data_IF_867919065596
#
_entry.id   IF_867919065596
#
_cell.length_a   1.000
_cell.length_b   1.000
_cell.length_c   1.000
_cell.angle_alpha   90.00
_cell.angle_beta   90.00
_cell.angle_gamma   90.00
#
_symmetry.space_group_name_H-M   'P 1'
#
loop_
_entity.id
_entity.type
_entity.pdbx_description
1 polymer ?
#
# COMPACT_ATOMS: atom_id res chain seq x y z
N UNK A 1 -22.33 -7.59 54.00
CA UNK A 1 -21.36 -8.74 53.40
C UNK A 1 -22.21 -9.62 52.28
N UNK A 2 -21.43 -9.92 51.90
CA UNK A 2 -21.32 -11.32 51.00
C UNK A 2 -19.82 -11.76 50.69
N UNK A 3 -19.19 -12.67 51.06
CA UNK A 3 -18.12 -13.45 50.41
C UNK A 3 -18.78 -14.28 49.67
N UNK A 4 -17.48 -15.77 48.91
CA UNK A 4 -17.48 -15.56 47.60
C UNK A 4 -17.12 -17.30 47.09
N UNK A 5 -17.01 -17.11 45.76
CA UNK A 5 -16.27 -18.24 45.32
C UNK A 5 -17.50 -19.05 44.74
N UNK A 6 -17.32 -19.92 43.44
CA UNK A 6 -16.63 -20.92 42.86
C UNK A 6 -16.42 -21.23 41.33
N UNK A 7 -15.62 -21.39 40.64
CA UNK A 7 -15.39 -21.82 39.41
C UNK A 7 -15.70 -23.39 39.15
N UNK A 8 -16.49 -23.48 37.80
CA UNK A 8 -16.46 -24.81 37.61
C UNK A 8 -16.24 -25.10 36.09
N UNK A 9 -15.11 -25.74 35.72
CA UNK A 9 -14.65 -26.22 34.43
C UNK A 9 -15.48 -27.66 33.71
N UNK A 10 -16.23 -27.61 32.62
CA UNK A 10 -16.67 -29.04 31.88
C UNK A 10 -15.89 -28.67 30.58
N UNK A 11 -14.81 -29.84 30.49
CA UNK A 11 -14.29 -30.34 29.01
C UNK A 11 -15.31 -31.22 28.27
N UNK A 12 -15.99 -31.29 27.02
CA UNK A 12 -16.20 -32.49 26.26
C UNK A 12 -16.04 -32.05 24.44
N UNK A 13 -14.92 -32.70 23.93
CA UNK A 13 -14.89 -33.50 22.32
C UNK A 13 -15.67 -33.13 21.58
N UNK A 14 -15.04 -32.41 20.66
CA UNK A 14 -14.88 -32.90 19.31
C UNK A 14 -15.83 -33.77 18.67
N UNK A 15 -16.51 -33.71 17.44
CA UNK A 15 -16.66 -35.30 16.55
C UNK A 15 -16.96 -34.08 15.22
N UNK A 16 -16.05 -35.26 14.07
CA UNK A 16 -15.81 -34.56 12.76
C UNK A 16 -17.21 -34.62 11.89
N UNK A 17 -17.58 -33.80 11.20
CA UNK A 17 -18.69 -33.95 9.97
C UNK A 17 -18.26 -32.94 8.88
N UNK A 18 -17.87 -33.46 7.76
CA UNK A 18 -17.35 -33.04 6.46
C UNK A 18 -18.49 -32.75 5.58
N UNK A 19 -19.40 -31.64 6.15
CA UNK A 19 -20.01 -31.64 4.43
C UNK A 19 -20.69 -30.28 4.22
N UNK A 20 -20.74 -29.31 3.38
CA UNK A 20 -21.32 -28.46 3.23
C UNK A 20 -20.74 -26.70 2.88
N UNK A 21 -20.08 -26.79 1.75
CA UNK A 21 -19.77 -25.05 1.45
C UNK A 21 -20.91 -24.21 2.26
N UNK A 22 -21.40 -23.15 2.99
CA UNK A 22 -21.99 -22.16 3.36
C UNK A 22 -21.25 -21.00 4.29
N UNK A 23 -21.40 -20.12 2.58
CA UNK A 23 -20.97 -18.59 2.57
C UNK A 23 -21.32 -17.80 3.64
N UNK A 24 -20.75 -17.32 4.59
CA UNK A 24 -20.62 -15.56 5.02
C UNK A 24 -22.53 -16.09 6.18
N UNK A 25 -22.53 -16.96 6.96
CA UNK A 25 -23.35 -16.67 8.08
C UNK A 25 -23.27 -16.03 9.27
N UNK A 26 -23.56 -15.17 9.93
CA UNK A 26 -23.07 -13.90 10.88
C UNK A 26 -24.03 -14.86 12.03
N UNK A 27 -22.48 -15.31 12.80
CA UNK A 27 -22.95 -16.37 14.29
C UNK A 27 -22.84 -14.98 15.32
N UNK A 28 -23.75 -13.97 15.67
CA UNK A 28 -23.82 -13.13 16.88
C UNK A 28 -23.29 -14.50 18.02
N UNK A 29 -22.10 -14.87 18.68
CA UNK A 29 -21.85 -15.43 19.88
C UNK A 29 -20.33 -15.33 19.98
N UNK A 30 -19.74 -14.01 20.15
CA UNK A 30 -18.79 -13.81 20.83
C UNK A 30 -18.60 -12.28 21.56
N UNK A 31 -18.23 -12.77 23.38
CA UNK A 31 -18.33 -11.35 24.02
C UNK A 31 -17.34 -10.45 23.31
N UNK A 32 -17.61 -9.37 22.88
CA UNK A 32 -16.63 -8.21 22.65
C UNK A 32 -16.12 -7.62 23.32
N UNK A 33 -14.86 -8.06 24.20
CA UNK A 33 -13.89 -6.94 25.07
C UNK A 33 -13.76 -5.71 23.99
N UNK A 34 -14.37 -4.98 24.18
CA UNK A 34 -14.43 -3.65 23.26
C UNK A 34 -13.58 -2.53 23.19
N UNK A 35 -12.48 -2.82 23.34
CA UNK A 35 -11.22 -2.07 23.63
C UNK A 35 -10.33 -1.67 22.14
N UNK A 36 -10.85 -2.05 21.33
CA UNK A 36 -9.23 -1.72 20.11
C UNK A 36 -9.78 -1.65 18.66
N UNK A 37 -10.94 -1.53 18.49
CA UNK A 37 -11.96 -1.78 17.33
C UNK A 37 -12.25 -0.13 16.64
N UNK A 38 -12.54 0.66 17.92
CA UNK A 38 -12.38 2.02 17.72
C UNK A 38 -11.67 2.65 16.75
N UNK A 39 -12.07 3.26 15.44
CA UNK A 39 -11.86 4.24 14.75
C UNK A 39 -11.04 5.39 15.58
N UNK A 40 -9.62 5.73 15.50
CA UNK A 40 -9.35 6.67 16.11
C UNK A 40 -9.56 8.06 15.93
N UNK A 41 -10.52 8.33 15.64
CA UNK A 41 -10.91 10.10 15.60
C UNK A 41 -11.20 10.30 17.12
N UNK A 42 -10.08 10.38 18.23
CA UNK A 42 -10.02 11.06 19.63
C UNK A 42 -11.18 11.89 19.94
N UNK A 43 -12.51 11.74 19.87
CA UNK A 43 -13.68 12.07 20.73
C UNK A 43 -13.01 12.30 21.99
N UNK A 44 -12.58 13.81 22.30
CA UNK A 44 -12.36 14.83 23.01
C UNK A 44 -12.68 14.26 24.52
N UNK A 45 -11.95 13.94 25.55
CA UNK A 45 -11.85 14.40 27.07
C UNK A 45 -10.49 13.38 27.70
N UNK A 46 -9.06 14.36 27.59
CA UNK A 46 -8.16 14.04 28.42
C UNK A 46 -6.87 15.29 27.90
N UNK A 47 -6.21 16.26 28.21
CA UNK A 47 -4.96 17.03 27.75
C UNK A 47 -4.04 15.97 27.44
N UNK A 48 -3.74 15.06 27.97
CA UNK A 48 -2.48 13.91 27.17
C UNK A 48 -2.73 13.14 26.41
N UNK A 49 -3.82 12.55 26.34
CA UNK A 49 -4.66 12.14 25.10
C UNK A 49 -4.55 12.66 24.12
N UNK A 50 -5.04 13.54 23.79
CA UNK A 50 -5.04 14.73 22.74
C UNK A 50 -3.21 14.94 22.08
N UNK A 51 -2.61 15.34 22.86
CA UNK A 51 -1.46 15.53 22.40
C UNK A 51 -0.75 13.85 21.77
N UNK A 52 -0.92 12.69 22.12
CA UNK A 52 -0.54 11.70 21.47
C UNK A 52 -1.11 11.15 20.31
N UNK A 53 -2.11 11.51 20.26
CA UNK A 53 -2.98 11.46 19.13
C UNK A 53 -2.32 12.65 17.93
N UNK A 54 -1.64 13.83 17.97
CA UNK A 54 -1.79 14.65 17.19
C UNK A 54 0.04 13.87 16.79
N UNK A 55 0.44 13.45 17.58
CA UNK A 55 1.98 12.87 17.26
C UNK A 55 1.86 11.96 16.49
N UNK A 56 1.33 10.74 16.99
CA UNK A 56 0.95 9.89 15.98
C UNK A 56 0.60 9.79 14.36
N UNK A 57 -0.43 10.79 14.58
CA UNK A 57 -0.26 11.69 13.29
C UNK A 57 0.38 12.11 12.34
N UNK A 58 1.18 13.04 12.94
CA UNK A 58 2.32 13.95 12.43
C UNK A 58 3.13 12.23 11.96
N UNK A 59 3.80 11.37 12.54
CA UNK A 59 4.26 10.10 12.15
C UNK A 59 3.58 9.60 11.11
N UNK A 60 2.25 9.29 11.19
CA UNK A 60 1.84 8.35 9.96
C UNK A 60 2.45 9.55 8.58
N UNK A 61 1.89 10.81 8.79
CA UNK A 61 1.99 11.53 7.70
C UNK A 61 3.87 11.85 7.05
N UNK A 62 4.44 11.82 7.93
CA UNK A 62 6.05 11.51 7.56
C UNK A 62 6.29 10.10 7.38
N UNK A 63 5.90 9.15 7.44
CA UNK A 63 6.04 7.99 7.12
C UNK A 63 5.27 7.74 5.70
N UNK A 64 4.03 8.22 5.37
CA UNK A 64 3.53 8.29 3.62
C UNK A 64 4.52 9.28 3.19
N UNK A 65 4.77 10.65 3.49
CA UNK A 65 5.79 11.58 2.94
C UNK A 65 6.99 10.13 2.32
N UNK A 66 7.55 9.85 3.24
CA UNK A 66 8.74 9.36 3.35
C UNK A 66 8.72 8.04 2.38
N UNK A 67 7.57 7.13 2.67
CA UNK A 67 6.87 6.31 1.43
C UNK A 67 6.93 6.40 -0.08
N UNK A 68 6.40 8.03 -0.27
CA UNK A 68 6.16 8.67 -1.48
C UNK A 68 7.50 8.35 -2.18
N UNK A 69 8.60 9.20 -1.45
CA UNK A 69 9.91 9.88 -1.52
C UNK A 69 10.94 8.59 -2.08
N UNK A 70 10.53 7.45 -1.44
CA UNK A 70 11.26 5.96 -1.83
C UNK A 70 10.96 5.37 -2.41
N UNK A 71 9.35 5.62 -2.98
CA UNK A 71 8.79 5.21 -4.18
C UNK A 71 9.21 5.99 -5.67
N UNK A 72 9.08 7.38 -5.65
CA UNK A 72 9.87 8.11 -6.93
C UNK A 72 11.55 7.75 -6.86
N UNK A 73 11.92 7.90 -5.62
CA UNK A 73 13.54 6.84 -6.22
C UNK A 73 13.84 6.05 -6.53
N UNK A 74 12.87 4.95 -6.15
CA UNK A 74 12.99 3.53 -6.78
C UNK A 74 12.45 3.72 -8.46
N UNK A 75 11.24 4.64 -8.76
CA UNK A 75 10.69 4.61 -9.91
C UNK A 75 12.16 5.53 -11.12
N UNK A 76 13.03 6.15 -10.73
CA UNK A 76 14.26 6.60 -11.13
C UNK A 76 15.05 5.83 -11.32
N UNK A 77 15.12 4.54 -10.44
CA UNK A 77 16.38 3.56 -10.64
C UNK A 77 16.02 2.77 -11.41
N UNK A 78 14.49 2.14 -11.24
CA UNK A 78 13.87 1.37 -12.38
C UNK A 78 14.51 1.70 -13.72
N UNK A 79 14.10 2.89 -14.10
CA UNK A 79 13.91 3.53 -15.31
C UNK A 79 15.56 3.66 -15.76
N UNK A 80 16.41 4.16 -14.56
CA UNK A 80 18.25 3.33 -15.34
C UNK A 80 18.22 2.25 -15.42
N UNK A 81 18.09 1.47 -14.67
CA UNK A 81 18.28 -0.36 -15.00
C UNK A 81 17.54 -0.77 -16.01
N UNK A 82 16.58 -0.13 -16.54
CA UNK A 82 15.58 -0.79 -17.92
C UNK A 82 16.51 -0.49 -19.43
N UNK A 83 16.56 1.21 -19.34
CA UNK A 83 17.25 1.60 -20.43
C UNK A 83 19.03 1.09 -20.17
N UNK A 84 20.01 0.90 -19.28
CA UNK A 84 21.42 0.42 -19.14
C UNK A 84 21.69 -0.92 -19.53
N UNK A 85 20.66 -2.36 -19.64
CA UNK A 85 20.00 -2.74 -19.35
C UNK A 85 19.14 -4.19 -20.74
N UNK A 86 18.54 -3.25 -21.38
CA UNK A 86 17.84 -3.43 -22.24
C UNK A 86 17.31 -4.30 -21.89
N UNK A 87 16.88 -5.19 -20.80
CA UNK A 87 15.83 -5.99 -20.09
C UNK A 87 14.81 -5.61 -20.05
N UNK A 88 13.43 -6.51 -20.53
CA UNK A 88 11.81 -6.60 -20.23
C UNK A 88 11.57 -6.37 -18.54
N UNK A 89 11.04 -5.57 -18.16
CA UNK A 89 10.62 -5.06 -17.21
C UNK A 89 10.04 -5.88 -15.97
N UNK A 90 9.65 -7.39 -16.35
CA UNK A 90 9.12 -8.31 -16.08
C UNK A 90 10.08 -9.07 -15.05
N UNK A 91 11.71 -9.04 -15.63
CA UNK A 91 12.81 -9.70 -14.69
C UNK A 91 13.07 -8.82 -13.94
N UNK A 92 12.98 -7.36 -13.75
CA UNK A 92 13.31 -6.89 -12.80
C UNK A 92 12.61 -6.49 -11.64
N UNK A 93 10.92 -7.21 -11.83
CA UNK A 93 10.22 -7.37 -10.98
C UNK A 93 10.48 -8.64 -10.41
N UNK A 94 10.63 -10.05 -10.91
CA UNK A 94 11.10 -10.78 -10.31
C UNK A 94 12.11 -11.07 -9.55
N UNK A 95 13.51 -10.46 -9.67
CA UNK A 95 14.76 -10.51 -9.01
C UNK A 95 14.61 -9.47 -7.68
N UNK A 96 13.77 -8.32 -8.21
CA UNK A 96 12.92 -7.74 -6.89
C UNK A 96 12.64 -8.11 -5.65
N UNK A 97 11.52 -9.09 -6.44
CA UNK A 97 10.63 -9.25 -5.23
C UNK A 97 11.48 -10.82 -4.36
N UNK A 98 12.36 -11.56 -5.07
CA UNK A 98 13.31 -12.70 -4.64
C UNK A 98 14.47 -11.73 -3.76
N UNK A 99 14.65 -10.51 -4.04
CA UNK A 99 15.57 -9.94 -3.14
C UNK A 99 15.10 -9.63 -1.46
N UNK A 100 14.07 -8.88 -1.71
CA UNK A 100 13.33 -8.48 -0.45
C UNK A 100 12.66 -9.92 0.17
N UNK A 101 12.50 -10.90 -0.65
CA UNK A 101 11.82 -11.88 -0.16
C UNK A 101 13.38 -12.57 1.06
N UNK A 102 14.17 -12.56 0.41
CA UNK A 102 15.55 -13.49 1.06
C UNK A 102 16.04 -12.29 1.81
N UNK A 103 15.95 -10.84 1.65
CA UNK A 103 16.12 -10.09 3.20
C UNK A 103 14.90 -10.15 3.88
N UNK A 104 13.81 -10.17 3.36
CA UNK A 104 13.04 -10.41 4.88
C UNK A 104 12.88 -11.48 5.36
N UNK A 105 13.26 -13.01 5.07
CA UNK A 105 13.80 -13.93 5.35
C UNK A 105 14.67 -14.01 6.42
N UNK A 106 15.78 -13.13 6.17
CA UNK A 106 16.70 -13.00 7.21
C UNK A 106 16.33 -12.01 8.49
N UNK A 107 15.79 -11.48 8.21
CA UNK A 107 15.00 -10.33 9.40
C UNK A 107 14.09 -10.99 10.12
N UNK A 108 13.16 -12.05 9.58
CA UNK A 108 12.19 -12.66 10.18
C UNK A 108 13.11 -13.40 11.85
N UNK A 109 14.00 -14.17 12.00
CA UNK A 109 14.54 -14.41 13.11
C UNK A 109 14.66 -13.45 14.06
N UNK A 110 14.90 -12.42 13.87
CA UNK A 110 15.31 -11.34 14.77
C UNK A 110 13.78 -10.88 15.21
N UNK A 111 13.05 -10.90 14.32
CA UNK A 111 11.87 -10.10 14.71
C UNK A 111 10.81 -10.79 15.58
N UNK A 112 10.88 -11.98 15.06
CA UNK A 112 9.79 -13.43 16.02
C UNK A 112 10.05 -13.18 17.15
N UNK A 113 8.09 -13.03 17.32
CA UNK A 113 7.29 -12.95 18.44
C UNK A 113 6.21 -14.04 18.37
N UNK A 114 6.51 -15.54 19.00
CA UNK A 114 5.40 -16.51 19.59
C UNK A 114 4.05 -16.09 20.23
N UNK A 115 4.42 -14.95 20.83
CA UNK A 115 3.02 -14.35 21.30
C UNK A 115 2.51 -13.08 20.40
N UNK A 116 2.72 -12.79 19.29
CA UNK A 116 2.48 -12.01 18.35
C UNK A 116 1.43 -12.53 17.36
N UNK A 117 1.65 -14.17 16.73
CA UNK A 117 1.38 -14.46 15.83
C UNK A 117 0.22 -15.61 16.39
N UNK A 118 -0.25 -15.59 17.96
CA UNK A 118 -1.32 -16.73 18.46
C UNK A 118 -2.37 -17.14 17.80
N UNK A 119 -3.06 -16.49 16.79
CA UNK A 119 -4.01 -16.91 16.05
C UNK A 119 -4.07 -16.63 14.16
N UNK A 120 -5.11 -17.43 13.75
CA UNK A 120 -4.65 -18.04 12.39
C UNK A 120 -5.62 -16.58 11.75
N UNK A 121 -5.75 -15.86 12.17
CA UNK A 121 -6.37 -14.68 11.64
C UNK A 121 -5.71 -14.04 10.98
N UNK A 122 -4.80 -13.79 10.71
CA UNK A 122 -3.44 -12.90 9.88
C UNK A 122 -3.36 -13.33 8.68
N UNK A 123 -3.66 -15.26 8.64
CA UNK A 123 -3.17 -16.35 7.30
C UNK A 123 -3.79 -15.30 5.91
N UNK A 124 -5.40 -15.14 6.34
CA UNK A 124 -6.33 -14.83 5.60
C UNK A 124 -5.56 -13.43 4.82
N UNK A 125 -5.57 -12.51 6.07
CA UNK A 125 -5.30 -11.28 4.99
C UNK A 125 -3.79 -10.81 4.48
N UNK A 126 -3.21 -11.72 5.21
CA UNK A 126 -1.78 -12.21 4.46
C UNK A 126 -2.16 -12.89 3.16
N UNK A 127 -2.59 -14.29 2.85
CA UNK A 127 -3.32 -14.65 1.21
C UNK A 127 -3.40 -13.22 0.62
N UNK A 128 -4.51 -12.65 1.16
CA UNK A 128 -5.18 -11.29 0.15
C UNK A 128 -4.49 -10.75 0.08
N UNK A 129 -3.28 -10.12 0.79
CA UNK A 129 -2.53 -9.01 0.35
C UNK A 129 -1.36 -9.70 -0.40
N UNK A 130 -0.88 -10.85 -0.37
CA UNK A 130 0.15 -11.14 -1.49
C UNK A 130 -0.49 -11.28 -2.98
N UNK A 131 -1.74 -12.33 -2.94
CA UNK A 131 -2.27 -12.44 -3.88
C UNK A 131 -3.08 -11.05 -4.71
N UNK A 132 -3.89 -10.70 -4.14
CA UNK A 132 -4.04 -8.83 -4.67
C UNK A 132 -2.77 -8.09 -5.27
N UNK A 133 -1.63 -8.27 -4.64
CA UNK A 133 -0.36 -7.71 -5.04
C UNK A 133 0.15 -8.29 -6.42
N UNK A 134 0.24 -9.28 -6.64
CA UNK A 134 0.68 -10.10 -7.55
C UNK A 134 -0.65 -9.91 -8.84
N UNK A 135 -2.10 -10.26 -8.54
CA UNK A 135 -3.02 -9.95 -9.49
C UNK A 135 -3.02 -8.61 -10.16
N UNK A 136 -2.57 -7.71 -8.84
CA UNK A 136 -3.22 -6.17 -9.32
C UNK A 136 -1.58 -6.33 -10.27
N UNK A 137 -0.30 -6.47 -10.03
CA UNK A 137 0.87 -6.50 -11.04
C UNK A 137 0.49 -6.96 -12.39
N UNK A 138 -0.10 -8.59 -12.23
CA UNK A 138 -0.39 -9.34 -13.72
C UNK A 138 -1.43 -8.45 -14.56
N UNK A 139 -2.28 -7.61 -14.00
CA UNK A 139 -3.41 -7.01 -14.74
C UNK A 139 -2.94 -5.40 -15.05
N UNK A 140 -1.56 -5.30 -14.02
CA UNK A 140 -1.10 -3.47 -14.36
C UNK A 140 -0.39 -3.63 -15.81
N UNK A 141 0.67 -4.89 -15.38
CA UNK A 141 1.16 -5.18 -16.62
C UNK A 141 0.57 -5.16 -18.18
N UNK A 142 -0.20 -6.27 -18.43
CA UNK A 142 -1.69 -6.44 -19.21
C UNK A 142 -1.68 -5.27 -19.88
N UNK A 143 -2.59 -4.13 -18.81
CA UNK A 143 -2.91 -2.67 -19.03
C UNK A 143 -1.68 -1.69 -19.71
N UNK A 144 -0.90 -1.62 -19.25
CA UNK A 144 0.75 -1.24 -19.93
C UNK A 144 0.91 -1.67 -21.27
N UNK A 145 0.31 -2.99 -21.81
CA UNK A 145 0.86 -3.28 -23.29
C UNK A 145 -0.12 -2.40 -24.18
N UNK A 146 -1.28 -1.96 -23.81
CA UNK A 146 -2.46 -1.25 -24.31
C UNK A 146 -2.56 0.32 -24.13
N UNK A 147 -2.37 0.76 -23.17
CA UNK A 147 -2.67 2.00 -22.89
C UNK A 147 -1.03 2.38 -22.52
N UNK A 148 -0.66 3.89 -22.84
CA UNK A 148 0.70 4.32 -22.61
C UNK A 148 0.87 4.69 -21.13
N UNK A 149 2.38 4.46 -20.74
CA UNK A 149 2.75 4.57 -19.23
C UNK A 149 2.59 5.93 -18.69
N UNK A 150 2.32 6.88 -18.89
CA UNK A 150 2.20 8.27 -19.05
C UNK A 150 0.53 8.28 -18.09
N UNK A 151 -0.44 7.78 -19.21
CA UNK A 151 -1.41 7.57 -18.32
C UNK A 151 -2.08 6.71 -17.60
N UNK A 152 -1.34 5.38 -17.63
CA UNK A 152 -1.72 4.86 -16.36
C UNK A 152 -1.32 4.89 -15.22
N UNK A 153 -0.05 5.70 -15.03
CA UNK A 153 0.77 6.35 -14.04
C UNK A 153 -0.84 7.48 -13.17
N UNK A 154 -1.14 7.98 -14.47
CA UNK A 154 -2.19 8.99 -13.72
C UNK A 154 -3.84 8.58 -13.10
N UNK A 155 -3.97 7.56 -14.09
CA UNK A 155 -4.61 6.73 -13.52
C UNK A 155 -4.86 6.01 -11.82
N UNK A 156 -3.77 5.31 -11.72
CA UNK A 156 -2.93 5.11 -10.39
C UNK A 156 -3.85 5.70 -9.38
N UNK A 157 -3.80 7.21 -9.93
CA UNK A 157 -4.52 8.04 -8.61
C UNK A 157 -5.83 7.23 -8.20
N UNK A 158 -7.07 6.83 -9.38
CA UNK A 158 -8.35 6.40 -9.12
C UNK A 158 -8.38 5.62 -8.17
N UNK A 159 -7.24 4.90 -7.56
CA UNK A 159 -7.54 3.92 -6.82
C UNK A 159 -7.70 4.53 -5.35
N UNK A 160 -7.34 5.95 -4.97
CA UNK A 160 -7.70 6.70 -3.66
C UNK A 160 -8.86 6.57 -3.38
N UNK A 161 -10.16 6.74 -4.78
CA UNK A 161 -11.42 6.84 -4.85
C UNK A 161 -11.82 5.57 -4.59
N UNK A 162 -11.45 3.93 -5.25
CA UNK A 162 -11.84 2.69 -4.88
C UNK A 162 -11.70 2.37 -3.85
N UNK A 163 -10.46 2.82 -3.37
CA UNK A 163 -10.45 2.16 -1.25
C UNK A 163 -11.02 2.81 -0.52
N UNK A 164 -11.39 4.15 -0.86
CA UNK A 164 -12.56 5.22 -0.09
C UNK A 164 -14.03 4.68 -0.09
N UNK A 165 -14.41 3.95 -1.24
CA UNK A 165 -15.54 3.68 -1.33
C UNK A 165 -15.80 1.93 -0.84
N UNK A 166 -14.68 0.83 -1.26
CA UNK A 166 -14.19 -0.21 -0.76
C UNK A 166 -14.45 -0.21 1.31
N UNK A 167 -13.71 1.24 1.79
CA UNK A 167 -13.47 1.34 2.75
C UNK A 167 -14.88 1.49 3.50
N UNK A 168 -15.75 2.35 3.47
CA UNK A 168 -16.83 2.76 3.45
C UNK A 168 -17.92 1.44 3.48
N UNK A 169 -17.53 0.47 2.41
CA UNK A 169 -18.53 -0.96 2.50
C UNK A 169 -17.86 -1.83 3.57
N UNK A 170 -16.92 -1.94 3.64
CA UNK A 170 -15.77 -3.11 4.79
C UNK A 170 -16.20 -2.62 6.07
N UNK A 171 -14.96 -1.69 5.97
CA UNK A 171 -15.34 -0.70 8.01
C UNK A 171 -16.24 -0.30 8.14
N UNK A 172 -17.17 0.51 7.34
CA UNK A 172 -18.43 1.28 7.67
C UNK A 172 -17.73 2.67 8.49
N UNK A 173 -16.72 3.17 7.42
CA UNK A 173 -16.02 4.20 7.91
C UNK A 173 -17.23 5.31 7.49
N UNK A 174 -17.42 6.43 8.03
CA UNK A 174 -18.40 7.80 7.90
C UNK A 174 -17.23 9.03 7.36
N UNK A 175 -17.35 9.39 6.23
CA UNK A 175 -16.24 10.29 5.38
C UNK A 175 -17.35 11.77 5.51
N UNK A 176 -17.08 12.93 6.47
CA UNK A 176 -17.02 13.97 6.16
C UNK A 176 -16.77 14.17 5.01
N UNK A 177 -17.80 15.51 4.43
CA UNK A 177 -17.88 16.04 3.16
C UNK A 177 -16.60 16.92 2.53
N UNK A 178 -16.07 17.02 3.95
CA UNK A 178 -14.49 17.85 3.16
C UNK A 178 -13.54 16.71 3.13
N UNK A 179 -13.41 15.59 3.71
CA UNK A 179 -12.91 14.12 3.08
C UNK A 179 -13.20 13.81 1.57
N UNK A 180 -14.63 13.61 1.68
CA UNK A 180 -15.10 13.43 0.45
C UNK A 180 -14.23 14.50 -0.71
N UNK A 181 -14.16 15.41 -0.65
CA UNK A 181 -13.84 16.52 -1.41
C UNK A 181 -12.68 16.11 -1.79
N UNK A 182 -11.06 15.81 -0.68
CA UNK A 182 -10.03 15.27 -1.20
C UNK A 182 -9.91 14.31 -1.25
N UNK A 183 -11.02 13.50 -1.46
CA UNK A 183 -10.89 11.97 -2.31
C UNK A 183 -10.92 12.25 -3.25
N UNK A 184 -12.04 13.36 -3.97
CA UNK A 184 -12.38 13.50 -5.38
C UNK A 184 -11.57 14.15 -5.82
N UNK A 185 -11.04 15.18 -5.24
CA UNK A 185 -9.50 16.43 -5.50
C UNK A 185 -8.38 15.00 -6.32
N UNK A 186 -8.06 14.79 -4.97
CA UNK A 186 -7.29 13.56 -5.79
C UNK A 186 -7.38 13.04 -7.35
N UNK A 187 -7.77 12.12 -7.63
CA UNK A 187 -8.22 11.55 -9.09
C UNK A 187 -7.98 12.97 -9.84
N UNK A 188 -8.93 14.04 -9.78
CA UNK A 188 -9.03 14.83 -10.97
C UNK A 188 -8.03 15.46 -10.75
N UNK A 189 -6.64 16.07 -10.09
CA UNK A 189 -5.27 16.40 -9.99
C UNK A 189 -4.86 15.66 -10.96
N UNK A 190 -4.72 14.34 -10.99
CA UNK A 190 -4.54 13.61 -12.06
C UNK A 190 -4.90 13.34 -13.47
N UNK A 191 -6.27 13.89 -13.46
CA UNK A 191 -6.89 13.84 -15.14
C UNK A 191 -6.14 15.24 -15.39
N UNK A 192 -5.97 15.96 -15.01
CA UNK A 192 -5.71 17.42 -15.16
C UNK A 192 -4.32 17.33 -16.16
N UNK A 193 -3.27 17.03 -14.87
CA UNK A 193 -2.03 16.21 -15.84
C UNK A 193 -2.11 15.30 -17.38
N UNK A 194 -3.40 14.56 -17.57
CA UNK A 194 -3.53 13.62 -18.42
C UNK A 194 -4.37 13.97 -20.01
N UNK A 195 -4.79 15.53 -19.83
CA UNK A 195 -5.54 16.21 -20.66
C UNK A 195 -4.98 16.22 -22.39
N UNK A 196 -4.16 15.50 -22.73
CA UNK A 196 -3.33 15.80 -24.14
C UNK A 196 -3.77 14.50 -24.73
N UNK A 197 -4.95 14.48 -25.64
CA UNK A 197 -4.94 14.25 -26.66
C UNK A 197 -5.06 12.65 -27.37
N UNK A 198 -5.18 11.83 -26.88
CA UNK A 198 -5.46 10.49 -27.13
C UNK A 198 -6.76 9.74 -27.28
N UNK A 199 -7.31 8.94 -27.96
CA UNK A 199 -8.38 7.90 -27.59
C UNK A 199 -8.42 7.04 -26.98
N UNK A 200 -9.45 6.98 -25.69
CA UNK A 200 -9.33 5.65 -24.99
C UNK A 200 -9.61 4.46 -25.65
N UNK A 201 -8.18 3.43 -25.40
CA UNK A 201 -8.35 2.55 -25.95
C UNK A 201 -9.50 1.99 -24.76
N UNK A 202 -10.85 1.36 -24.79
CA UNK A 202 -11.70 0.80 -23.84
C UNK A 202 -10.88 -0.52 -23.12
N UNK A 203 -10.36 -1.23 -24.22
CA UNK A 203 -9.89 -2.60 -23.92
C UNK A 203 -8.74 -2.46 -22.93
N UNK A 204 -7.58 -1.95 -22.47
CA UNK A 204 -7.26 -1.57 -21.84
C UNK A 204 -7.57 -1.15 -20.06
N UNK A 205 -8.61 -0.48 -20.12
CA UNK A 205 -9.37 0.22 -18.89
C UNK A 205 -9.89 -0.69 -17.72
N UNK A 206 -10.51 -2.05 -18.77
CA UNK A 206 -11.29 -2.76 -17.89
C UNK A 206 -9.84 -3.56 -17.45
N UNK A 207 -8.53 -3.93 -17.37
CA UNK A 207 -7.90 -4.10 -17.20
C UNK A 207 -7.09 -3.51 -15.92
N UNK A 208 -6.93 -2.28 -16.31
CA UNK A 208 -6.81 -1.39 -15.15
C UNK A 208 -7.81 -0.95 -14.33
N UNK A 209 -8.77 -1.01 -14.44
CA UNK A 209 -10.00 -1.34 -13.40
C UNK A 209 -9.79 -2.32 -12.28
N UNK A 210 -9.39 -3.63 -13.01
CA UNK A 210 -9.38 -4.92 -12.35
C UNK A 210 -7.51 -5.03 -11.37
N UNK A 211 -6.76 -4.01 -11.89
CA UNK A 211 -5.51 -4.22 -11.02
C UNK A 211 -5.68 -3.17 -10.21
N UNK A 212 -6.49 -1.68 -10.11
CA UNK A 212 -7.15 -1.07 -9.15
C UNK A 212 -7.67 -1.83 -7.60
N UNK A 213 -8.52 -2.32 -8.32
CA UNK A 213 -9.29 -3.38 -7.54
C UNK A 213 -8.72 -4.46 -6.74
N UNK A 214 -7.18 -4.72 -7.12
CA UNK A 214 -6.96 -6.06 -6.40
C UNK A 214 -5.94 -5.15 -5.68
N UNK A 215 -5.38 -3.92 -6.38
CA UNK A 215 -4.59 -3.33 -5.11
C UNK A 215 -5.12 -2.44 -4.27
N UNK A 216 -6.36 -2.23 -4.11
CA UNK A 216 -7.33 -1.69 -2.60
C UNK A 216 -7.69 -3.12 -2.12
N UNK A 217 -8.05 -4.07 -2.31
CA UNK A 217 -7.95 -5.30 -1.60
C UNK A 217 -6.64 -5.62 -0.88
N UNK A 218 -5.30 -5.59 -1.80
CA UNK A 218 -4.42 -5.63 -1.09
C UNK A 218 -3.91 -4.74 0.21
N UNK A 219 -4.22 -3.08 -0.26
CA UNK A 219 -4.03 -2.40 0.67
C UNK A 219 -4.73 -2.62 1.98
N UNK A 220 -6.08 -2.53 2.05
CA UNK A 220 -7.13 -3.11 3.16
C UNK A 220 -6.84 -4.08 3.92
N UNK A 221 -6.25 -5.28 2.99
CA UNK A 221 -5.95 -6.51 3.68
C UNK A 221 -4.47 -6.51 4.71
N UNK A 222 -3.73 -5.29 4.56
CA UNK A 222 -2.48 -4.62 4.46
C UNK A 222 -3.26 -4.81 6.24
N UNK A 223 -4.05 -3.18 5.96
CA UNK A 223 -4.14 -3.04 7.59
C UNK A 223 -4.91 -3.48 8.52
N UNK A 224 -6.05 -4.71 7.89
CA UNK A 224 -6.33 -6.07 8.82
C UNK A 224 -5.16 -6.88 9.34
N UNK A 225 -4.42 -7.24 8.46
CA UNK A 225 -2.81 -8.02 8.74
C UNK A 225 -2.67 -7.90 9.96
N UNK A 226 -1.78 -6.49 9.84
CA UNK A 226 -1.16 -5.41 11.21
C UNK A 226 -1.89 -5.04 11.94
N UNK A 227 -3.35 -5.25 12.20
CA UNK A 227 -4.04 -5.15 13.20
C UNK A 227 -4.20 -6.40 13.85
N UNK A 228 -4.15 -7.23 13.37
CA UNK A 228 -4.52 -9.29 13.80
C UNK A 228 -3.34 -9.22 14.50
N UNK A 229 -1.48 -8.29 14.32
CA UNK A 229 -0.53 -9.26 14.64
C UNK A 229 -0.65 -8.51 16.23
N UNK A 230 -0.81 -9.11 17.48
CA UNK A 230 -0.68 -8.49 18.57
C UNK A 230 0.88 -8.27 19.37
N UNK A 231 0.81 -6.50 18.82
CA UNK A 231 2.34 -6.72 19.25
C UNK A 231 2.46 -5.42 19.88
N UNK A 232 3.42 -5.33 21.06
CA UNK A 232 3.54 -3.75 22.14
C UNK A 232 3.77 -2.57 21.34
N UNK A 233 4.48 -2.65 19.90
CA UNK A 233 5.02 -1.96 19.50
C UNK A 233 4.35 -2.00 17.88
N UNK A 234 4.07 -0.78 17.42
CA UNK A 234 3.13 -0.72 16.01
C UNK A 234 4.17 -0.94 14.93
N UNK A 235 5.16 -0.43 14.74
CA UNK A 235 6.50 -0.56 14.07
C UNK A 235 7.17 -1.86 13.65
N UNK A 236 6.82 -2.51 15.16
CA UNK A 236 7.26 -3.75 14.68
C UNK A 236 6.23 -5.05 13.77
N UNK A 237 4.87 -4.88 14.32
CA UNK A 237 3.34 -5.41 13.79
C UNK A 237 4.11 -5.12 12.50
N UNK A 238 4.00 -3.87 11.75
CA UNK A 238 4.02 -3.04 10.26
C UNK A 238 5.57 -4.05 9.92
N UNK A 239 6.76 -3.95 10.52
CA UNK A 239 8.07 -4.79 10.35
C UNK A 239 7.69 -6.50 9.89
N UNK A 240 6.77 -7.14 10.88
CA UNK A 240 6.26 -8.11 10.58
C UNK A 240 5.58 -8.77 9.23
N UNK A 241 4.69 -7.88 9.36
CA UNK A 241 3.78 -7.87 7.89
C UNK A 241 4.50 -7.80 6.94
N UNK A 242 5.39 -6.75 6.54
CA UNK A 242 6.42 -6.65 5.59
C UNK A 242 6.86 -8.05 5.00
N UNK A 243 7.33 -8.32 6.25
CA UNK A 243 8.40 -9.66 6.14
C UNK A 243 7.84 -10.98 5.87
N UNK A 244 6.60 -11.24 6.15
CA UNK A 244 5.70 -12.32 5.94
C UNK A 244 5.30 -11.82 4.28
N UNK A 245 4.60 -10.92 3.64
CA UNK A 245 4.42 -10.69 2.33
C UNK A 245 5.30 -10.54 1.42
N UNK A 246 6.87 -10.27 2.04
CA UNK A 246 7.32 -10.13 1.06
C UNK A 246 7.72 -11.50 0.95
N UNK A 247 8.06 -12.41 1.70
CA UNK A 247 8.28 -13.76 1.79
C UNK A 247 7.51 -14.92 0.80
N UNK A 248 6.56 -14.40 1.24
CA UNK A 248 5.38 -14.94 0.21
C UNK A 248 5.66 -14.70 -1.23
N UNK A 249 5.66 -13.01 -1.27
CA UNK A 249 5.90 -12.65 -3.01
C UNK A 249 7.21 -13.37 -3.71
N UNK A 250 8.08 -13.46 -2.76
CA UNK A 250 9.62 -13.72 -3.35
C UNK A 250 9.03 -15.37 -2.93
N UNK A 251 8.64 -16.20 -2.74
CA UNK A 251 8.33 -18.00 -3.01
C UNK A 251 7.64 -17.68 -3.68
N UNK A 252 6.12 -16.39 -4.15
CA UNK A 252 5.35 -17.15 -5.28
C UNK A 252 6.44 -16.47 -6.63
N UNK A 253 7.39 -15.78 -6.64
CA UNK A 253 8.34 -15.49 -7.84
C UNK A 253 9.30 -16.61 -8.29
N UNK A 254 9.75 -17.35 -7.36
CA UNK A 254 10.94 -18.30 -7.83
C UNK A 254 10.28 -19.08 -8.53
N UNK A 255 9.09 -19.64 -8.93
CA UNK A 255 8.54 -21.11 -9.55
C UNK A 255 8.76 -19.94 -10.84
N UNK A 256 8.53 -18.79 -11.46
CA UNK A 256 8.66 -18.08 -12.68
C UNK A 256 9.97 -17.74 -13.21
N UNK A 257 11.11 -18.14 -12.35
CA UNK A 257 12.31 -18.05 -13.24
C UNK A 257 12.69 -18.89 -13.34
N UNK A 258 12.90 -18.88 -14.60
CA UNK A 258 13.53 -19.88 -15.82
C UNK A 258 14.91 -19.52 -16.30
N UNK A 259 15.91 -19.27 -15.32
CA UNK A 259 17.39 -18.95 -16.02
C UNK A 259 18.74 -18.88 -14.95
N UNK A 260 19.54 -19.14 -15.26
CA UNK A 260 20.91 -18.63 -14.13
C UNK A 260 20.75 -17.55 -13.34
N UNK A 261 21.13 -17.23 -12.35
CA UNK A 261 21.08 -16.51 -12.03
C UNK A 261 22.76 -15.99 -12.18
N UNK A 262 22.61 -14.57 -12.89
CA UNK A 262 23.69 -14.00 -12.96
C UNK A 262 23.94 -12.51 -11.87
N UNK A 263 24.91 -12.61 -11.20
CA UNK A 263 25.28 -11.69 -9.85
C UNK A 263 25.55 -10.70 -10.62
N UNK A 264 25.57 -10.26 -11.81
CA UNK A 264 25.81 -8.43 -12.29
C UNK A 264 24.74 -7.99 -12.40
N UNK A 265 23.30 -9.15 -12.90
CA UNK A 265 22.35 -8.54 -12.92
C UNK A 265 21.18 -8.05 -11.73
N UNK A 266 21.33 -8.76 -10.56
CA UNK A 266 21.31 -9.57 -9.15
C UNK A 266 22.09 -7.57 -8.27
N UNK A 267 23.39 -7.28 -8.59
CA UNK A 267 24.15 -5.99 -7.86
C UNK A 267 23.49 -4.88 -8.53
N UNK A 268 22.80 -4.55 -10.10
CA UNK A 268 21.88 -4.11 -10.70
C UNK A 268 20.59 -3.72 -10.30
N UNK A 269 20.35 -4.75 -9.62
CA UNK A 269 18.34 -4.39 -9.03
C UNK A 269 18.50 -4.06 -7.70
N UNK A 270 19.82 -4.33 -6.89
CA UNK A 270 19.61 -3.91 -5.25
C UNK A 270 18.99 -2.60 -5.34
N UNK A 271 19.94 -1.04 -5.74
CA UNK A 271 19.65 0.00 -5.75
C UNK A 271 17.62 0.38 -5.65
N UNK A 272 16.76 -0.71 -7.03
CA UNK A 272 15.81 -0.38 -6.84
C UNK A 272 14.79 -1.42 -5.72
N UNK A 273 15.60 -2.63 -5.30
CA UNK A 273 14.83 -3.09 -4.38
C UNK A 273 14.80 -2.98 -2.68
N UNK A 274 16.18 -1.92 -2.51
CA UNK A 274 16.36 -1.49 -1.37
C UNK A 274 15.18 -0.42 -1.28
N UNK A 275 15.22 0.72 -2.39
CA UNK A 275 13.92 2.12 -2.34
C UNK A 275 12.53 1.26 -1.88
N UNK A 276 12.17 0.32 -2.81
CA UNK A 276 11.18 -0.29 -2.56
C UNK A 276 10.87 -0.89 -1.25
N UNK A 277 12.02 -1.64 -0.37
CA UNK A 277 11.23 -2.25 0.75
C UNK A 277 11.07 -1.72 1.86
N UNK A 278 11.97 0.05 1.57
CA UNK A 278 12.10 0.66 2.28
C UNK A 278 10.54 1.55 2.56
N UNK A 279 10.12 2.02 0.93
CA UNK A 279 8.94 2.20 0.97
C UNK A 279 7.45 1.32 1.47
N UNK A 280 8.24 0.20 0.94
CA UNK A 280 7.09 -0.63 1.61
C UNK A 280 6.58 -0.30 3.40
N UNK A 281 7.86 -0.50 3.95
CA UNK A 281 8.16 -0.51 5.38
C UNK A 281 7.31 1.00 5.88
N UNK A 282 8.06 2.15 5.55
CA UNK A 282 7.01 3.54 5.53
C UNK A 282 5.18 3.11 5.57
N UNK A 283 5.53 2.59 4.30
CA UNK A 283 3.28 2.57 3.84
C UNK A 283 2.64 1.65 4.78
N UNK A 284 3.36 0.65 5.19
CA UNK A 284 2.51 -0.33 6.10
C UNK A 284 2.59 0.31 7.48
N UNK A 285 3.76 1.12 8.11
CA UNK A 285 3.49 1.98 9.20
C UNK A 285 2.65 3.13 9.35
N UNK A 286 3.21 4.13 7.90
CA UNK A 286 1.52 4.79 7.37
C UNK A 286 0.34 4.10 7.62
N UNK A 287 -0.29 3.11 6.86
CA UNK A 287 -1.51 1.93 7.16
C UNK A 287 -2.11 2.16 8.76
N UNK A 288 -0.56 1.48 9.51
CA UNK A 288 -0.75 1.44 10.65
C UNK A 288 -1.47 2.05 11.97
N UNK A 289 -1.25 3.66 11.11
CA UNK A 289 -0.98 4.58 12.17
C UNK A 289 -2.10 5.55 11.86
N UNK A 290 -2.35 5.53 10.77
CA UNK A 290 -3.45 6.50 9.84
C UNK A 290 -4.55 6.07 8.93
N UNK A 291 -4.53 4.83 8.56
CA UNK A 291 -5.32 4.27 8.19
C UNK A 291 -4.56 4.12 6.41
N UNK A 292 -5.65 3.08 5.77
CA UNK A 292 -5.05 3.07 4.71
C UNK A 292 -5.28 4.03 3.05
N UNK A 293 -7.18 4.21 3.42
CA UNK A 293 -7.53 5.83 2.78
C UNK A 293 -6.62 6.91 2.99
N UNK A 294 -6.19 7.25 4.23
CA UNK A 294 -5.70 8.33 4.51
C UNK A 294 -4.06 8.12 3.87
N UNK A 295 -3.55 7.19 4.12
CA UNK A 295 -1.92 7.07 3.56
C UNK A 295 -1.85 6.57 1.94
N UNK A 296 -3.34 6.69 1.59
CA UNK A 296 -3.29 6.71 0.10
C UNK A 296 -3.82 8.08 -0.53
N UNK A 297 -4.41 9.43 0.08
CA UNK A 297 -4.30 10.16 0.07
C UNK A 297 -3.01 11.14 0.07
N UNK A 298 -2.18 10.64 1.13
CA UNK A 298 -1.23 11.37 1.38
C UNK A 298 -0.25 10.55 0.21
N UNK A 299 -0.09 9.73 -0.14
CA UNK A 299 1.11 9.43 -1.34
C UNK A 299 0.36 10.38 -2.35
N UNK A 300 -0.71 10.67 -2.86
CA UNK A 300 -0.64 11.62 -3.73
C UNK A 300 0.18 12.50 -4.11
N UNK A 301 1.08 12.98 -2.97
CA UNK A 301 2.13 14.02 -3.04
C UNK A 301 3.26 13.48 -3.84
N UNK A 302 3.43 12.09 -4.84
CA UNK A 302 4.05 11.58 -5.78
C UNK A 302 3.79 12.60 -6.72
N UNK A 303 3.22 13.16 -7.10
CA UNK A 303 2.95 13.95 -8.36
C UNK A 303 3.97 15.15 -8.39
N UNK A 304 3.65 16.33 -7.08
CA UNK A 304 4.89 17.14 -6.82
C UNK A 304 6.16 16.56 -6.50
N UNK A 305 6.48 15.18 -6.16
CA UNK A 305 7.87 15.19 -5.83
C UNK A 305 8.71 14.23 -6.78
N UNK A 306 7.77 14.15 -7.90
CA UNK A 306 8.43 13.53 -9.23
C UNK A 306 9.02 14.74 -10.32
N UNK A 307 8.28 16.19 -10.00
CA UNK A 307 8.60 16.94 -10.71
C UNK A 307 9.82 17.36 -10.19
N UNK A 308 9.86 17.76 -8.84
CA UNK A 308 11.11 17.99 -8.46
C UNK A 308 12.22 17.06 -8.51
N UNK A 309 11.83 15.92 -8.90
CA UNK A 309 12.86 14.71 -9.28
C UNK A 309 13.01 15.00 -10.71
N UNK A 310 12.15 14.99 -11.39
CA UNK A 310 12.51 15.59 -12.37
C UNK A 310 13.41 16.67 -12.97
N UNK A 311 13.35 17.95 -12.04
CA UNK A 311 14.64 18.82 -12.11
C UNK A 311 15.63 18.51 -11.58
N UNK A 312 15.43 18.10 -10.54
CA UNK A 312 16.98 17.76 -10.55
C UNK A 312 17.48 17.02 -11.26
N UNK A 313 17.01 16.12 -11.95
CA UNK A 313 17.70 14.96 -13.12
C UNK A 313 18.05 15.82 -14.18
N UNK A 314 17.18 16.56 -14.63
CA UNK A 314 17.57 17.71 -15.68
C UNK A 314 18.60 18.35 -15.27
N UNK A 315 18.92 18.84 -14.08
CA UNK A 315 20.00 19.91 -13.99
C UNK A 315 21.44 18.73 -13.62
N UNK A 316 21.12 17.43 -13.40
CA UNK A 316 22.10 16.93 -13.42
C UNK A 316 22.82 15.88 -15.05
N UNK A 317 22.42 16.88 -16.02
CA UNK A 317 22.52 16.22 -17.22
C UNK A 317 22.56 15.28 -17.96
N UNK A 318 21.29 14.41 -17.12
CA UNK A 318 20.76 13.34 -17.32
C UNK A 318 19.87 13.62 -18.48
N UNK A 319 20.37 13.79 -20.11
CA UNK A 319 19.83 14.35 -20.81
C UNK A 319 18.52 13.35 -22.33
N UNK A 320 18.41 12.22 -21.02
CA UNK A 320 17.87 11.33 -22.46
C UNK A 320 16.25 10.76 -21.41
N UNK A 321 15.97 11.10 -20.60
CA UNK A 321 14.95 10.86 -19.78
C UNK A 321 13.53 11.40 -20.20
N UNK A 322 13.42 12.67 -20.15
CA UNK A 322 12.23 13.41 -20.61
C UNK A 322 12.15 14.14 -21.89
N UNK A 323 11.69 13.87 -22.67
CA UNK A 323 10.98 14.66 -24.23
C UNK A 323 10.97 15.87 -23.94
N UNK A 324 11.60 17.46 -24.80
CA UNK A 324 11.39 18.32 -24.06
C UNK A 324 9.81 19.30 -24.02
N UNK A 325 9.66 19.19 -22.72
CA UNK A 325 8.43 19.28 -22.06
C UNK A 325 8.58 20.61 -21.83
N UNK A 326 7.47 21.11 -23.17
CA UNK A 326 7.00 22.28 -23.33
C UNK A 326 6.50 22.79 -22.62
N UNK A 327 6.39 24.42 -22.08
CA UNK A 327 6.13 25.34 -21.08
C UNK A 327 4.25 25.37 -21.05
N UNK A 328 3.65 24.59 -22.05
CA UNK A 328 2.17 24.29 -21.14
C UNK A 328 1.70 22.84 -20.41
N UNK A 329 2.96 21.89 -20.77
CA UNK A 329 3.12 20.46 -19.31
C UNK A 329 3.22 21.18 -18.13
N UNK A 330 4.61 22.26 -18.51
CA UNK A 330 4.88 23.28 -16.87
C UNK A 330 3.49 23.53 -16.40
N UNK A 331 3.06 24.22 -16.62
CA UNK A 331 1.52 24.87 -16.06
C UNK A 331 0.63 23.82 -15.92
N UNK A 332 0.67 22.85 -16.24
CA UNK A 332 -0.62 21.76 -15.65
C UNK A 332 -0.45 21.19 -14.96
N UNK A 333 1.47 20.68 -14.93
CA UNK A 333 2.05 20.29 -14.19
C UNK A 333 1.71 20.74 -12.35
N UNK A 334 2.27 22.39 -12.36
CA UNK A 334 1.98 22.95 -11.49
C UNK A 334 0.58 23.20 -10.67
N UNK A 335 -0.65 23.45 -11.69
CA UNK A 335 -1.75 23.22 -11.70
C UNK A 335 -2.13 22.11 -10.34
N UNK A 336 -1.91 20.80 -11.41
CA UNK A 336 -2.51 19.21 -10.30
C UNK A 336 -1.66 19.79 -9.35
N UNK A 337 0.07 19.70 -9.42
CA UNK A 337 0.47 20.30 -7.59
C UNK A 337 -0.39 20.54 -6.64
N UNK A 338 -0.80 21.70 -7.18
CA UNK A 338 -1.80 22.85 -6.24
C UNK A 338 -2.79 21.67 -5.81
N UNK A 339 -3.24 21.11 -7.24
CA UNK A 339 -5.07 20.46 -6.22
C UNK A 339 -4.55 19.37 -5.72
N UNK A 340 -3.17 18.78 -5.88
CA UNK A 340 -2.81 17.08 -4.72
C UNK A 340 -2.39 17.94 -3.42
N UNK A 341 -1.99 18.93 -3.08
CA UNK A 341 -1.75 19.45 -1.80
C UNK A 341 -3.05 19.96 -1.47
N UNK A 342 -4.04 20.40 -2.08
CA UNK A 342 -5.50 21.00 -1.23
C UNK A 342 -5.73 20.08 -0.86
N UNK A 343 -6.49 18.80 -1.86
CA UNK A 343 -6.77 17.54 -1.16
C UNK A 343 -5.92 16.80 -0.36
N UNK A 344 -4.46 17.25 0.02
CA UNK A 344 -3.88 16.29 1.22
C UNK A 344 -4.35 17.12 2.55
N UNK A 345 -4.38 18.95 2.42
CA UNK A 345 -4.81 19.79 3.25
C UNK A 345 -6.29 20.02 3.96
N UNK A 346 -7.11 19.28 2.92
CA UNK A 346 -8.26 19.15 2.72
C UNK A 346 -8.50 17.89 3.53
N UNK A 347 -7.93 16.53 3.48
CA UNK A 347 -8.11 15.56 4.18
C UNK A 347 -7.58 15.23 5.39
N UNK A 348 -6.34 16.23 5.83
CA UNK A 348 -5.53 15.98 7.03
C UNK A 348 -6.59 16.67 8.02
N UNK A 349 -6.75 18.35 7.62
CA UNK A 349 -7.65 18.99 8.47
C UNK A 349 -9.00 18.82 9.08
N UNK A 350 -9.54 17.69 8.13
CA UNK A 350 -11.29 17.26 8.81
C UNK A 350 -11.19 15.62 8.67
#
# INVERSE_FOLDING_TARGET
>A
MPGPALCRRVLSRQSYGITGISFFRRDSRFPLDNARTRCYVPEITTSKSHIRGDCIMWIGISAGIAAAFFQDCGYVCSRLYVKKQNHTSWNLLLYTQILMGGVSLLLLPFLWDAQALSGAAFILPLLLSAGGSVFGQFFFFRSEKHIEPARISSMMALRVVLLAVISALFLGERYDWMQIAGIILAPLSAFVINWENGRIRLGGMQWLGAALLFYCVSDLSVKYMIDGIHTDNIFHSSLLALCFVNILLGAAALPFMRGKWKLHEITGTVPFASSWLLKQFFLYSCYALIGPVHGNVILTIRGPLAIVITLILLKLHVQDLDSAAGAKIWIRRSIATILMVAAILLYTFH
#
